data_IF_026331303067
#
_entry.id   IF_026331303067
#
_cell.length_a   1.000
_cell.length_b   1.000
_cell.length_c   1.000
_cell.angle_alpha   90.00
_cell.angle_beta   90.00
_cell.angle_gamma   90.00
#
_symmetry.space_group_name_H-M   'P 1'
#
loop_
_entity.id
_entity.type
_entity.pdbx_description
1 polymer ?
#
# COMPACT_ATOMS: atom_id res chain seq x y z
N UNK A 1 -13.27 -5.02 -18.34
CA UNK A 1 -12.82 -5.30 -20.10
C UNK A 1 -11.66 -5.57 -20.58
N UNK A 2 -11.47 -6.41 -21.24
CA UNK A 2 -10.04 -6.51 -22.00
C UNK A 2 -10.48 -5.96 -23.43
N UNK A 3 -10.66 -4.72 -23.39
CA UNK A 3 -11.02 -3.44 -24.30
C UNK A 3 -10.72 -1.98 -23.62
N UNK A 4 -9.21 -1.55 -23.65
CA UNK A 4 -9.13 -0.45 -23.03
C UNK A 4 -8.13 0.21 -24.74
N UNK A 5 -8.73 0.66 -25.53
CA UNK A 5 -8.09 1.30 -26.44
C UNK A 5 -8.09 2.83 -26.24
N UNK A 6 -7.14 3.48 -25.94
CA UNK A 6 -7.20 5.07 -26.32
C UNK A 6 -5.71 5.26 -26.91
N UNK A 7 -6.30 6.32 -28.44
CA UNK A 7 -5.10 6.58 -28.72
C UNK A 7 -3.94 7.68 -28.27
N UNK A 8 -4.54 8.26 -27.09
CA UNK A 8 -3.92 8.97 -25.92
C UNK A 8 -4.69 8.64 -24.56
N UNK A 9 -3.15 7.96 -24.38
CA UNK A 9 -3.40 7.56 -22.59
C UNK A 9 -2.93 8.33 -21.80
N UNK A 10 -2.38 9.75 -22.14
CA UNK A 10 -2.54 10.81 -21.67
C UNK A 10 -3.53 11.11 -21.10
N UNK A 11 -3.94 11.81 -22.30
CA UNK A 11 -5.53 12.56 -21.88
C UNK A 11 -6.56 11.87 -20.93
N UNK A 12 -6.64 10.26 -21.49
CA UNK A 12 -7.26 9.21 -20.84
C UNK A 12 -6.53 9.43 -19.15
N UNK A 13 -6.04 9.53 -18.66
CA UNK A 13 -5.21 9.82 -17.56
C UNK A 13 -5.78 10.86 -16.76
N UNK A 14 -5.38 11.80 -17.22
CA UNK A 14 -5.99 13.49 -17.15
C UNK A 14 -7.77 13.36 -16.95
N UNK A 15 -8.04 12.66 -17.23
CA UNK A 15 -9.76 12.58 -17.55
C UNK A 15 -9.77 12.45 -16.38
N UNK A 16 -9.49 10.71 -15.90
CA UNK A 16 -9.70 10.58 -14.45
C UNK A 16 -9.69 10.69 -13.70
N UNK A 17 -8.28 11.70 -13.39
CA UNK A 17 -7.81 12.01 -12.43
C UNK A 17 -8.84 13.70 -12.49
N UNK A 18 -9.14 14.66 -13.24
CA UNK A 18 -9.99 15.58 -12.96
C UNK A 18 -11.34 14.60 -12.69
N UNK A 19 -11.58 13.58 -13.29
CA UNK A 19 -13.23 13.31 -12.98
C UNK A 19 -13.05 13.06 -11.50
N UNK A 20 -11.92 12.64 -10.76
CA UNK A 20 -11.81 12.54 -9.41
C UNK A 20 -11.32 13.48 -8.29
N UNK A 21 -11.30 14.55 -9.19
CA UNK A 21 -10.54 16.08 -8.05
C UNK A 21 -9.30 15.82 -7.59
N UNK A 22 -8.68 14.98 -8.17
CA UNK A 22 -7.19 14.85 -8.10
C UNK A 22 -5.98 16.17 -8.84
N UNK A 23 -4.92 16.75 -7.76
CA UNK A 23 -4.40 17.47 -8.79
C UNK A 23 -3.98 17.55 -10.26
N UNK A 24 -3.44 18.46 -10.94
CA UNK A 24 -3.65 17.60 -12.58
C UNK A 24 -1.96 17.46 -12.90
N UNK A 25 -1.03 17.14 -11.37
CA UNK A 25 0.39 17.29 -11.54
C UNK A 25 0.61 15.21 -11.31
N UNK A 26 0.53 14.33 -11.98
CA UNK A 26 0.74 12.91 -11.58
C UNK A 26 1.19 12.09 -12.35
N UNK A 27 1.93 11.05 -11.78
CA UNK A 27 2.24 9.78 -12.40
C UNK A 27 1.33 9.08 -12.74
N UNK A 28 0.88 8.22 -13.54
CA UNK A 28 -0.14 7.15 -13.79
C UNK A 28 0.53 5.99 -14.63
N UNK A 29 0.05 4.84 -14.56
CA UNK A 29 0.39 3.94 -15.10
C UNK A 29 -0.92 2.60 -15.43
N UNK A 30 -0.78 2.81 -17.04
CA UNK A 30 -2.26 1.80 -17.46
C UNK A 30 -1.61 0.27 -17.08
N UNK A 31 -2.83 -0.62 -16.87
CA UNK A 31 -2.51 -1.92 -16.72
C UNK A 31 -3.62 -3.01 -17.64
N UNK A 32 -3.33 -3.85 -18.46
CA UNK A 32 -3.65 -4.57 -18.82
C UNK A 32 -4.56 -5.85 -18.17
N UNK A 33 -4.02 -6.06 -16.77
CA UNK A 33 -4.68 -6.79 -15.22
C UNK A 33 -5.65 -6.36 -15.24
N UNK A 34 -6.77 -7.14 -14.41
CA UNK A 34 -7.93 -6.85 -13.72
C UNK A 34 -7.22 -6.23 -12.35
N UNK A 35 -7.70 -4.73 -12.30
CA UNK A 35 -7.65 -4.48 -10.97
C UNK A 35 -8.05 -5.04 -9.32
N UNK A 36 -8.60 -5.72 -9.55
CA UNK A 36 -8.85 -6.59 -8.06
C UNK A 36 -7.92 -7.68 -7.87
N UNK A 37 -7.17 -8.06 -8.99
CA UNK A 37 -5.59 -8.39 -8.45
C UNK A 37 -4.53 -7.49 -8.49
N UNK A 38 -4.84 -6.24 -7.85
CA UNK A 38 -3.90 -5.29 -7.16
C UNK A 38 -3.92 -6.07 -6.21
N UNK A 39 -2.21 -6.29 -5.84
CA UNK A 39 -1.94 -6.10 -4.19
C UNK A 39 -1.03 -4.97 -3.63
N UNK A 40 -1.61 -4.68 -2.76
CA UNK A 40 -0.98 -3.52 -1.99
C UNK A 40 -0.57 -4.01 -0.47
N UNK A 41 0.89 -3.53 -0.17
CA UNK A 41 1.55 -3.82 0.88
C UNK A 41 2.46 -2.75 1.38
N UNK A 42 1.83 -3.20 2.95
CA UNK A 42 2.72 -1.75 3.81
C UNK A 42 4.05 -2.46 4.37
N UNK A 43 5.42 -1.97 4.32
CA UNK A 43 6.18 -2.54 5.02
C UNK A 43 6.60 -1.35 6.26
N UNK A 44 6.33 -1.10 7.59
CA UNK A 44 6.66 -0.23 8.11
C UNK A 44 6.11 1.51 7.15
N UNK A 45 7.46 1.73 6.68
CA UNK A 45 7.28 3.41 5.87
C UNK A 45 7.03 3.21 4.58
N UNK A 46 7.06 2.23 4.18
CA UNK A 46 6.72 1.81 2.46
C UNK A 46 5.73 1.41 1.97
N UNK A 47 4.90 1.84 1.47
CA UNK A 47 3.55 1.53 0.85
C UNK A 47 4.01 0.82 -0.97
N UNK A 48 3.63 -0.69 -1.03
CA UNK A 48 3.99 -1.06 -2.16
C UNK A 48 2.90 -1.39 -3.27
N UNK A 49 2.43 -0.84 -4.13
CA UNK A 49 1.11 -1.23 -4.94
C UNK A 49 1.80 -2.67 -5.92
N UNK A 50 0.99 -3.97 -6.35
CA UNK A 50 1.59 -4.63 -7.60
C UNK A 50 0.68 -5.28 -7.73
N UNK A 51 0.66 -5.07 -9.59
CA UNK A 51 -0.40 -5.80 -10.49
C UNK A 51 0.98 -6.45 -11.24
N UNK A 52 0.54 -8.03 -11.49
CA UNK A 52 1.04 -8.62 -12.41
C UNK A 52 0.23 -9.60 -13.03
N UNK A 53 0.79 -10.07 -14.28
CA UNK A 53 0.01 -10.67 -15.14
C UNK A 53 1.20 -11.29 -16.61
N UNK A 54 1.41 -12.51 -16.48
CA UNK A 54 2.30 -12.68 -17.62
C UNK A 54 1.46 -13.85 -18.51
N UNK A 55 1.12 -13.31 -19.62
CA UNK A 55 0.50 -14.09 -20.79
C UNK A 55 1.26 -15.29 -21.34
N UNK A 56 0.59 -16.65 -21.48
CA UNK A 56 1.39 -17.83 -21.52
C UNK A 56 2.14 -17.79 -23.22
N UNK A 57 1.53 -16.42 -23.82
CA UNK A 57 1.59 -16.80 -25.57
C UNK A 57 1.26 -15.03 -25.73
N UNK A 58 2.15 -14.59 -27.22
CA UNK A 58 1.92 -13.31 -27.51
C UNK A 58 0.51 -12.84 -27.68
N UNK A 59 -0.55 -14.16 -28.64
CA UNK A 59 -1.43 -14.27 -28.92
C UNK A 59 -2.46 -13.82 -27.95
N UNK A 60 -2.46 -13.62 -26.36
CA UNK A 60 -3.56 -13.70 -25.62
C UNK A 60 -3.66 -11.62 -25.33
N UNK A 61 -2.64 -11.28 -25.28
CA UNK A 61 -2.09 -9.90 -25.07
C UNK A 61 -1.08 -9.98 -24.59
N UNK A 62 -0.67 -8.55 -24.30
CA UNK A 62 0.50 -8.26 -23.85
C UNK A 62 0.01 -8.46 -22.17
N UNK A 63 1.75 -8.98 -21.56
CA UNK A 63 1.54 -9.07 -20.18
C UNK A 63 2.00 -7.55 -19.83
N UNK A 64 1.92 -7.23 -18.42
CA UNK A 64 2.40 -5.97 -17.70
C UNK A 64 2.69 -6.68 -16.49
N UNK A 65 3.91 -5.97 -15.79
CA UNK A 65 3.93 -6.12 -14.57
C UNK A 65 4.25 -4.81 -13.79
N UNK A 66 3.34 -4.07 -13.37
CA UNK A 66 3.25 -2.51 -12.62
C UNK A 66 3.78 -2.64 -11.25
N UNK A 67 4.79 -1.95 -10.74
CA UNK A 67 4.93 -1.79 -9.56
C UNK A 67 4.95 -0.24 -8.94
N UNK A 68 4.44 0.40 -7.97
CA UNK A 68 4.38 1.92 -7.54
C UNK A 68 4.85 1.54 -6.00
N UNK A 69 6.40 2.20 -5.83
CA UNK A 69 6.52 2.20 -4.18
C UNK A 69 6.29 3.66 -3.99
N UNK A 70 5.97 3.87 -2.84
CA UNK A 70 5.70 5.04 -2.14
C UNK A 70 6.43 4.95 -0.56
N UNK A 71 7.36 5.98 -0.60
CA UNK A 71 7.96 5.82 0.87
C UNK A 71 7.28 6.83 1.32
N UNK A 72 6.87 6.81 3.31
CA UNK A 72 6.60 8.37 3.63
C UNK A 72 7.60 9.17 3.89
N UNK A 73 8.65 8.43 4.33
CA UNK A 73 10.31 8.92 4.48
C UNK A 73 10.80 9.62 3.38
N UNK A 74 11.66 10.69 3.35
CA UNK A 74 12.30 11.49 2.50
C UNK A 74 13.28 10.63 1.83
N UNK A 75 13.87 10.40 0.80
CA UNK A 75 14.79 9.80 -0.35
C UNK A 75 14.92 11.20 -1.31
N UNK A 76 16.41 10.84 -1.14
CA UNK A 76 17.42 10.89 -1.95
C UNK A 76 16.79 10.67 -3.78
N UNK A 77 17.21 11.65 -4.81
CA UNK A 77 16.99 11.60 -6.41
C UNK A 77 17.70 10.09 -6.58
N UNK A 78 18.82 10.04 -6.00
CA UNK A 78 19.74 8.96 -6.18
C UNK A 78 19.54 7.42 -5.67
N UNK A 79 18.74 7.44 -4.04
CA UNK A 79 17.92 6.50 -3.31
C UNK A 79 16.62 5.78 -4.17
N UNK A 80 15.75 7.06 -4.85
CA UNK A 80 14.60 6.61 -5.60
C UNK A 80 14.97 6.15 -6.99
N UNK A 81 16.05 6.30 -7.71
CA UNK A 81 16.51 5.57 -8.69
C UNK A 81 17.09 4.28 -8.15
N UNK A 82 17.45 3.83 -7.20
CA UNK A 82 18.12 2.38 -6.72
C UNK A 82 17.17 1.76 -6.34
N UNK A 83 16.04 2.33 -6.13
CA UNK A 83 14.43 1.76 -5.71
C UNK A 83 14.07 1.42 -7.27
N UNK A 84 13.66 1.72 -7.99
CA UNK A 84 13.71 1.36 -9.60
C UNK A 84 14.26 0.01 -9.85
N UNK A 85 15.80 -0.30 -9.57
CA UNK A 85 16.80 -1.33 -9.63
C UNK A 85 16.29 -2.38 -8.70
N UNK A 86 15.84 -1.93 -7.33
CA UNK A 86 15.58 -3.01 -6.28
C UNK A 86 14.49 -3.97 -6.65
N UNK A 87 13.34 -3.13 -7.18
CA UNK A 87 12.00 -3.49 -7.10
C UNK A 87 12.21 -4.21 -8.75
N UNK A 88 12.55 -3.94 -9.43
CA UNK A 88 13.20 -5.08 -10.75
C UNK A 88 13.57 -5.59 -10.52
N UNK A 89 14.45 -5.66 -9.57
CA UNK A 89 15.30 -7.50 -9.26
C UNK A 89 14.34 -8.27 -8.29
N UNK A 90 13.73 -7.87 -7.45
CA UNK A 90 12.67 -8.68 -7.08
C UNK A 90 11.58 -9.10 -7.63
N UNK A 91 11.11 -7.85 -8.46
CA UNK A 91 10.18 -8.56 -9.76
C UNK A 91 10.67 -9.93 -10.39
N UNK A 92 11.80 -10.03 -10.78
CA UNK A 92 12.59 -10.76 -11.33
C UNK A 92 13.06 -12.57 -10.79
N UNK A 93 13.32 -12.34 -9.79
CA UNK A 93 13.27 -13.33 -8.55
C UNK A 93 11.90 -13.81 -8.35
N UNK A 94 10.90 -12.99 -8.42
CA UNK A 94 9.43 -13.76 -7.65
C UNK A 94 9.05 -14.20 -9.14
N UNK A 95 8.94 -13.92 -10.60
CA UNK A 95 9.10 -15.06 -11.82
C UNK A 95 9.77 -15.92 -11.89
N UNK A 96 10.65 -15.99 -10.97
CA UNK A 96 11.61 -17.10 -11.77
C UNK A 96 11.13 -18.15 -10.22
N UNK A 97 11.36 -17.68 -9.05
CA UNK A 97 10.53 -18.18 -8.52
C UNK A 97 8.85 -19.00 -9.02
N UNK A 98 8.23 -18.45 -9.07
CA UNK A 98 6.96 -18.80 -9.95
C UNK A 98 7.26 -19.52 -11.20
N UNK A 99 8.27 -19.87 -11.67
CA UNK A 99 8.58 -20.58 -12.69
C UNK A 99 8.60 -20.27 -14.24
N UNK A 100 8.56 -18.86 -14.46
CA UNK A 100 8.56 -18.30 -15.31
C UNK A 100 10.09 -17.68 -15.97
N UNK A 101 10.11 -18.11 -17.44
CA UNK A 101 11.69 -18.48 -17.99
C UNK A 101 12.06 -16.71 -18.46
N UNK A 102 10.96 -15.74 -18.14
CA UNK A 102 11.09 -14.32 -18.52
C UNK A 102 11.58 -13.58 -17.11
N UNK A 103 12.33 -12.50 -17.09
CA UNK A 103 12.45 -11.47 -16.39
C UNK A 103 11.75 -10.37 -16.44
N UNK A 104 10.85 -10.85 -16.92
CA UNK A 104 9.31 -9.07 -17.36
C UNK A 104 8.64 -9.63 -18.62
N UNK A 105 7.45 -8.39 -18.44
CA UNK A 105 6.50 -8.53 -19.57
C UNK A 105 7.26 -7.42 -20.51
N UNK A 106 6.62 -7.17 -21.61
CA UNK A 106 6.68 -6.24 -22.50
C UNK A 106 6.80 -4.32 -21.97
N UNK A 107 6.08 -4.76 -21.21
CA UNK A 107 5.06 -3.35 -20.45
C UNK A 107 5.82 -3.25 -19.27
N UNK A 108 6.46 -3.81 -18.35
CA UNK A 108 6.65 -3.40 -17.19
C UNK A 108 6.67 -2.08 -16.88
N UNK A 109 6.59 -2.03 -15.61
CA UNK A 109 6.54 -0.40 -15.31
C UNK A 109 6.61 -0.24 -13.69
N UNK A 110 7.96 0.58 -13.19
CA UNK A 110 8.32 0.82 -12.04
C UNK A 110 8.18 2.38 -11.99
N UNK A 111 7.15 2.71 -11.00
CA UNK A 111 7.08 4.53 -10.14
C UNK A 111 8.19 4.11 -8.30
N UNK A 112 8.85 5.01 -8.28
CA UNK A 112 9.30 4.71 -7.05
C UNK A 112 9.47 6.56 -6.27
N UNK A 113 8.41 6.53 -5.50
CA UNK A 113 7.87 8.17 -4.97
C UNK A 113 8.17 8.48 -3.60
N UNK A 114 8.63 9.07 -3.06
CA UNK A 114 8.51 10.04 -1.72
C UNK A 114 7.74 10.77 -1.41
N UNK A 115 7.88 11.28 -0.11
CA UNK A 115 7.06 12.42 0.44
C UNK A 115 8.37 13.49 0.15
N UNK A 116 8.18 14.36 -0.20
CA UNK A 116 8.52 16.05 -0.64
C UNK A 116 8.96 16.60 0.40
N UNK A 117 7.83 16.37 1.48
CA UNK A 117 8.22 17.29 2.60
C UNK A 117 8.61 16.67 3.46
N UNK A 118 8.87 15.35 3.68
CA UNK A 118 9.80 14.55 4.44
C UNK A 118 10.88 14.83 4.65
N UNK A 119 11.65 15.13 5.99
CA UNK A 119 13.32 14.91 5.91
C UNK A 119 14.22 14.23 5.01
N UNK A 120 15.01 13.97 4.71
CA UNK A 120 15.61 12.84 3.69
C UNK A 120 16.40 12.19 5.10
N UNK A 121 15.54 10.65 4.61
CA UNK A 121 16.21 9.58 5.97
C UNK A 121 16.89 8.86 5.38
N UNK A 122 16.70 8.56 3.69
CA UNK A 122 17.29 7.41 2.80
C UNK A 122 18.11 8.17 1.98
N UNK A 123 19.94 7.88 1.81
CA UNK A 123 20.59 8.81 0.93
C UNK A 123 20.64 6.91 -0.37
N UNK A 124 20.52 6.46 0.33
CA UNK A 124 20.84 5.01 -0.84
C UNK A 124 19.29 3.70 -0.73
N UNK A 125 18.96 3.42 -1.91
CA UNK A 125 18.12 2.25 -1.39
C UNK A 125 18.57 1.22 -2.15
N UNK A 126 19.93 0.66 -2.10
CA UNK A 126 20.41 -0.35 -2.62
C UNK A 126 19.64 -1.83 -1.98
N UNK A 127 19.96 -3.23 -2.13
CA UNK A 127 19.19 -4.32 -1.30
C UNK A 127 19.24 -4.46 0.32
N UNK A 128 21.10 -3.78 0.67
CA UNK A 128 21.11 -3.93 2.12
C UNK A 128 21.28 -2.95 2.96
N UNK A 129 19.97 -2.13 2.30
CA UNK A 129 19.47 -0.46 2.66
C UNK A 129 18.39 -1.14 3.74
N UNK A 130 18.51 -0.17 4.75
CA UNK A 130 16.83 -0.49 5.31
C UNK A 130 15.16 -0.09 4.75
N UNK A 131 15.75 0.39 3.85
CA UNK A 131 14.34 0.80 2.60
C UNK A 131 14.54 -0.39 1.43
N UNK A 132 15.70 -0.07 0.84
CA UNK A 132 16.00 -1.51 0.04
C UNK A 132 16.00 -3.14 0.52
N UNK A 133 16.08 -3.30 1.21
CA UNK A 133 15.65 -5.15 1.94
C UNK A 133 14.19 -4.94 1.91
N UNK A 134 13.25 -3.81 2.54
CA UNK A 134 11.92 -4.13 2.58
C UNK A 134 11.44 -3.67 1.40
N UNK A 135 11.79 -2.92 0.08
CA UNK A 135 11.05 -2.67 -1.05
C UNK A 135 11.54 -4.26 -1.74
N UNK A 136 12.40 -4.94 -1.47
CA UNK A 136 13.17 -6.04 -1.96
C UNK A 136 11.83 -7.30 -1.54
N UNK A 137 11.60 -7.50 -0.44
CA UNK A 137 10.56 -8.17 0.47
C UNK A 137 9.11 -8.10 -0.26
N UNK A 138 8.89 -6.91 -0.27
CA UNK A 138 7.17 -6.43 -0.72
C UNK A 138 7.43 -6.79 -1.65
N UNK A 139 8.20 -5.80 -2.95
CA UNK A 139 7.99 -6.24 -4.36
C UNK A 139 7.93 -8.02 -4.64
N UNK A 140 8.74 -8.40 -4.23
CA UNK A 140 8.69 -10.19 -4.44
C UNK A 140 7.61 -10.90 -4.16
N UNK A 141 7.19 -10.80 -2.89
CA UNK A 141 6.30 -11.08 -2.39
C UNK A 141 4.55 -10.67 -3.09
N UNK A 142 4.97 -9.40 -2.84
CA UNK A 142 3.64 -8.74 -4.14
C UNK A 142 3.01 -9.09 -5.80
N UNK A 143 4.22 -9.44 -6.19
CA UNK A 143 4.32 -10.13 -7.75
C UNK A 143 3.89 -11.26 -8.18
N UNK A 144 4.58 -12.40 -6.78
CA UNK A 144 4.15 -13.48 -6.48
C UNK A 144 2.44 -14.17 -6.07
N UNK A 145 2.23 -13.04 -5.48
CA UNK A 145 0.55 -13.09 -4.69
C UNK A 145 -0.33 -12.76 -6.05
N UNK A 146 0.14 -11.48 -6.68
CA UNK A 146 -0.57 -10.57 -7.67
C UNK A 146 -0.53 -11.86 -8.62
N UNK A 147 0.26 -12.30 -9.28
CA UNK A 147 0.57 -13.21 -10.16
C UNK A 147 -0.97 -15.16 -9.74
N UNK A 148 -0.62 -15.58 -8.95
CA UNK A 148 -1.77 -16.26 -8.74
C UNK A 148 -3.21 -15.76 -8.54
N UNK A 149 -3.20 -14.35 -8.44
CA UNK A 149 -4.47 -14.28 -8.29
C UNK A 149 -5.03 -13.68 -10.07
N UNK A 150 -3.93 -13.47 -10.77
CA UNK A 150 -4.13 -13.44 -11.96
C UNK A 150 -4.33 -14.32 -12.83
N UNK A 151 -3.84 -15.55 -12.43
CA UNK A 151 -3.96 -16.88 -13.03
C UNK A 151 -5.13 -17.43 -12.44
N UNK A 152 -6.14 -17.00 -11.42
CA UNK A 152 -7.38 -17.65 -10.96
C UNK A 152 -6.88 -18.64 -9.83
N UNK A 153 -5.61 -18.97 -9.51
CA UNK A 153 -5.34 -19.95 -8.18
C UNK A 153 -5.88 -19.34 -7.05
N UNK A 154 -6.19 -17.94 -6.58
CA UNK A 154 -6.45 -17.21 -5.69
C UNK A 154 -7.86 -16.37 -6.71
N UNK A 155 -8.84 -16.53 -6.21
CA UNK A 155 -9.96 -16.05 -6.81
C UNK A 155 -10.11 -14.36 -5.19
N UNK A 156 -10.27 -13.13 -6.04
CA UNK A 156 -10.62 -11.97 -5.44
C UNK A 156 -11.94 -11.00 -5.95
N UNK A 157 -12.36 -10.58 -5.42
CA UNK A 157 -13.49 -9.50 -6.00
C UNK A 157 -13.31 -7.90 -5.76
N UNK A 158 -11.88 -8.16 -5.01
CA UNK A 158 -11.36 -6.33 -4.72
C UNK A 158 -9.85 -6.49 -4.42
N UNK A 159 -9.23 -5.54 -4.67
CA UNK A 159 -7.73 -5.40 -4.09
C UNK A 159 -7.34 -6.46 -2.93
N UNK A 160 -6.11 -6.54 -2.63
CA UNK A 160 -5.50 -7.23 -1.56
C UNK A 160 -4.65 -6.27 -0.94
N UNK A 161 -4.98 -6.24 0.45
CA UNK A 161 -4.36 -5.18 1.62
C UNK A 161 -3.27 -6.23 2.58
N UNK A 162 -2.16 -6.36 2.22
CA UNK A 162 -0.97 -7.30 3.00
C UNK A 162 0.10 -6.15 4.11
N UNK A 163 -0.22 -6.48 4.90
CA UNK A 163 0.94 -6.20 6.46
C UNK A 163 1.94 -6.37 6.61
N UNK A 164 3.08 -6.01 6.78
CA UNK A 164 4.19 -6.83 7.19
C UNK A 164 3.97 -6.89 8.75
N UNK A 165 4.19 -8.03 9.52
CA UNK A 165 3.80 -8.27 11.39
C UNK A 165 5.24 -8.79 11.29
N UNK A 166 5.64 -8.22 12.53
CA UNK A 166 6.56 -9.22 13.02
C UNK A 166 6.24 -9.91 14.52
N UNK A 167 5.22 -9.54 15.05
CA UNK A 167 3.97 -10.31 16.34
C UNK A 167 3.97 -11.60 15.35
N UNK A 168 5.23 -12.36 16.39
CA UNK A 168 4.75 -14.06 16.02
C UNK A 168 6.03 -14.33 14.91
N UNK A 169 6.72 -13.36 14.54
CA UNK A 169 7.78 -13.63 13.80
C UNK A 169 7.63 -12.70 12.41
N UNK A 170 8.71 -12.52 11.78
CA UNK A 170 8.67 -11.73 10.61
C UNK A 170 7.58 -12.55 9.72
N UNK A 171 6.36 -12.01 9.14
CA UNK A 171 5.40 -12.88 7.87
C UNK A 171 4.61 -11.58 7.72
N UNK A 172 3.59 -12.05 6.31
CA UNK A 172 2.60 -11.30 5.32
C UNK A 172 1.26 -11.43 6.24
N UNK A 173 0.49 -10.56 6.21
CA UNK A 173 -1.00 -10.74 7.12
C UNK A 173 -1.62 -10.23 6.26
N UNK A 174 -2.61 -11.03 5.22
CA UNK A 174 -3.38 -10.46 4.38
C UNK A 174 -4.57 -10.01 5.50
N UNK A 175 -5.01 -8.15 5.11
CA UNK A 175 -5.95 -7.58 5.66
C UNK A 175 -7.09 -8.24 5.62
N UNK A 176 -7.92 -8.73 6.31
CA UNK A 176 -9.60 -9.53 6.34
C UNK A 176 -10.15 -8.74 7.68
N UNK A 177 -10.80 -7.36 7.49
CA UNK A 177 -11.67 -7.11 8.32
C UNK A 177 -12.81 -7.85 9.48
N UNK A 178 -13.30 -9.32 8.59
CA UNK A 178 -14.15 -10.19 9.08
C UNK A 178 -12.79 -11.52 10.00
N UNK A 179 -11.89 -11.46 9.62
CA UNK A 179 -11.01 -12.65 10.45
C UNK A 179 -9.69 -12.05 10.76
N UNK A 180 -9.69 -10.29 11.17
CA UNK A 180 -8.44 -10.15 11.60
C UNK A 180 -7.58 -11.10 12.59
N UNK A 181 -6.59 -11.31 12.87
CA UNK A 181 -5.99 -11.84 14.21
C UNK A 181 -5.08 -11.14 15.38
N UNK A 182 -5.21 -10.11 14.80
CA UNK A 182 -4.77 -8.39 15.81
C UNK A 182 -6.09 -8.52 17.11
N UNK A 183 -6.13 -8.41 18.46
CA UNK A 183 -6.67 -8.13 19.38
C UNK A 183 -6.25 -7.01 20.10
N UNK A 184 -7.58 -6.01 20.39
CA UNK A 184 -8.73 -5.92 21.09
C UNK A 184 -9.48 -5.10 20.52
N UNK A 185 -9.85 -4.35 18.72
CA UNK A 185 -10.64 -3.89 18.70
C UNK A 185 -12.00 -4.12 18.27
N UNK A 186 -12.16 -5.93 18.13
CA UNK A 186 -13.85 -6.54 17.57
C UNK A 186 -14.88 -6.54 18.37
N UNK A 187 -15.03 -5.59 19.09
CA UNK A 187 -16.68 -5.91 19.94
C UNK A 187 -17.37 -5.30 18.61
N UNK A 188 -18.86 -6.18 18.73
CA UNK A 188 -20.10 -5.98 17.65
C UNK A 188 -20.52 -4.31 18.11
N UNK A 189 -20.58 -4.33 16.78
CA UNK A 189 -20.97 -2.44 16.78
C UNK A 189 -19.62 -1.42 16.67
N UNK A 190 -18.27 -2.13 16.32
CA UNK A 190 -17.48 -1.13 15.63
C UNK A 190 -16.70 -1.25 14.38
N UNK A 191 -16.05 -0.07 13.68
CA UNK A 191 -15.35 0.19 12.56
C UNK A 191 -14.15 -0.55 13.07
N UNK A 192 -13.31 -1.23 12.10
CA UNK A 192 -12.02 -1.85 11.81
C UNK A 192 -11.93 -1.39 10.30
N UNK A 193 -12.32 -0.11 10.11
CA UNK A 193 -11.79 0.49 8.20
C UNK A 193 -10.35 0.33 8.64
N UNK A 194 -9.61 1.18 9.76
CA UNK A 194 -8.20 1.29 9.92
C UNK A 194 -7.40 0.58 10.54
N UNK A 195 -6.85 -0.82 10.07
CA UNK A 195 -6.37 -1.35 10.90
C UNK A 195 -4.66 -1.01 11.63
N UNK A 196 -4.33 0.46 11.21
CA UNK A 196 -3.24 1.59 11.62
C UNK A 196 -4.27 2.93 11.49
N UNK A 197 -4.28 3.21 12.38
CA UNK A 197 -4.76 4.60 12.75
C UNK A 197 -3.39 5.42 11.88
N UNK A 198 -4.00 6.46 11.40
CA UNK A 198 -3.52 7.62 10.25
C UNK A 198 -3.13 8.76 10.97
N UNK A 199 -3.82 8.63 12.55
CA UNK A 199 -3.22 9.96 12.85
C UNK A 199 -2.29 9.28 13.98
N UNK A 200 -1.46 7.91 14.08
CA UNK A 200 -0.50 7.31 15.08
C UNK A 200 1.03 7.80 14.59
N UNK A 201 1.49 8.67 15.68
CA UNK A 201 1.12 8.75 16.79
C UNK A 201 0.61 10.17 17.08
N UNK A 202 -0.58 9.73 17.57
CA UNK A 202 -1.09 11.44 17.68
C UNK A 202 -0.56 12.40 19.07
N UNK A 203 -0.20 11.75 19.88
CA UNK A 203 0.16 12.87 20.76
C UNK A 203 -1.24 13.44 21.18
N UNK A 204 -2.44 13.11 21.87
CA UNK A 204 -3.08 13.70 22.19
C UNK A 204 -3.96 13.01 23.27
N UNK A 205 -3.77 13.79 24.55
CA UNK A 205 -3.92 12.73 25.32
C UNK A 205 -5.05 12.44 26.13
N UNK A 206 -6.40 12.79 25.29
CA UNK A 206 -7.66 12.11 24.94
C UNK A 206 -7.82 10.61 24.23
N UNK A 207 -6.71 10.36 23.49
CA UNK A 207 -6.97 9.03 22.63
C UNK A 207 -6.11 8.33 22.88
N UNK A 208 -5.03 8.43 23.83
CA UNK A 208 -3.53 7.77 24.43
C UNK A 208 -2.57 8.38 25.28
N UNK A 209 -1.78 7.51 25.22
CA UNK A 209 -0.79 8.46 26.37
C UNK A 209 0.50 7.35 26.00
N UNK A 210 1.70 8.10 26.48
CA UNK A 210 2.97 7.34 26.36
C UNK A 210 3.13 6.23 27.57
N UNK A 211 3.50 4.97 26.94
CA UNK A 211 4.08 3.77 27.94
C UNK A 211 5.36 3.50 27.78
N UNK A 212 5.89 2.85 28.66
CA UNK A 212 7.32 2.40 28.47
C UNK A 212 7.56 0.91 28.32
N UNK A 213 8.74 1.27 27.00
CA UNK A 213 8.68 -0.16 26.07
C UNK A 213 9.74 -1.16 26.94
N UNK A 214 9.15 -2.53 26.92
CA UNK A 214 10.00 -3.64 27.01
C UNK A 214 11.73 -3.14 27.15
N UNK A 215 12.17 -2.79 25.83
CA UNK A 215 13.34 -2.85 25.23
C UNK A 215 13.79 -1.41 25.80
N UNK A 216 13.43 -0.76 26.53
CA UNK A 216 14.01 0.41 27.26
C UNK A 216 12.80 1.75 26.20
N UNK A 217 12.77 3.39 27.08
CA UNK A 217 12.67 4.35 26.19
C UNK A 217 10.90 4.33 26.35
N UNK A 218 10.34 5.36 25.72
CA UNK A 218 8.82 5.56 25.79
C UNK A 218 7.85 5.08 24.18
N UNK A 219 7.30 4.88 23.88
CA UNK A 219 6.19 4.71 23.04
C UNK A 219 4.92 5.41 23.32
N UNK A 220 4.45 5.77 22.17
CA UNK A 220 2.43 6.21 22.29
C UNK A 220 1.99 4.72 22.60
N UNK A 221 0.94 4.78 22.97
CA UNK A 221 0.03 3.58 22.96
C UNK A 221 -1.23 4.17 22.95
N UNK A 222 -2.30 3.93 21.69
CA UNK A 222 -3.50 4.52 21.58
C UNK A 222 -4.40 3.13 21.99
N UNK A 223 -4.44 2.60 22.54
CA UNK A 223 -5.04 1.18 22.64
C UNK A 223 -6.06 0.85 23.21
N UNK A 224 -6.74 2.09 23.17
CA UNK A 224 -7.96 2.35 24.16
C UNK A 224 -8.73 3.44 23.70
N UNK A 225 -8.15 4.23 22.14
CA UNK A 225 -8.85 5.07 21.42
C UNK A 225 -9.81 4.56 20.40
N UNK A 226 -11.14 5.18 20.63
CA UNK A 226 -12.64 4.50 20.48
C UNK A 226 -12.79 6.19 19.23
N UNK A 227 -11.79 6.45 18.83
CA UNK A 227 -11.98 7.65 17.19
C UNK A 227 -12.69 6.96 16.29
N UNK A 228 -11.75 5.86 15.26
CA UNK A 228 -11.81 5.82 14.15
C UNK A 228 -12.27 4.21 14.55
N UNK A 229 -13.32 4.00 15.77
CA UNK A 229 -13.59 2.43 15.58
C UNK A 229 -15.07 2.97 16.05
N UNK A 230 -16.13 4.15 15.99
CA UNK A 230 -17.37 4.46 15.60
C UNK A 230 -17.40 4.52 13.86
N UNK A 231 -18.51 3.61 13.64
CA UNK A 231 -18.94 3.67 12.22
C UNK A 231 -18.84 5.06 11.29
N UNK A 232 -19.37 6.19 11.84
CA UNK A 232 -19.91 7.54 11.08
C UNK A 232 -18.27 7.97 11.25
N UNK A 233 -17.82 8.04 12.09
CA UNK A 233 -16.55 8.63 11.87
C UNK A 233 -15.65 8.46 11.27
N UNK A 234 -15.56 6.63 10.98
CA UNK A 234 -14.43 6.37 10.27
C UNK A 234 -14.86 5.94 8.91
N UNK A 235 -16.72 6.27 8.53
CA UNK A 235 -16.95 6.38 7.22
C UNK A 235 -16.48 8.36 6.94
N UNK A 236 -16.84 9.01 7.71
CA UNK A 236 -16.43 10.27 7.74
C UNK A 236 -14.99 10.44 6.87
N UNK A 237 -13.58 10.17 7.77
CA UNK A 237 -12.84 10.13 7.39
C UNK A 237 -12.20 9.35 5.87
N UNK A 238 -13.15 7.87 6.06
CA UNK A 238 -12.83 7.49 4.52
C UNK A 238 -13.34 8.31 3.40
N UNK A 239 -14.41 8.96 3.64
CA UNK A 239 -14.87 10.05 3.34
C UNK A 239 -14.24 11.60 2.94
N UNK A 240 -13.55 11.54 3.76
CA UNK A 240 -12.76 13.06 3.81
C UNK A 240 -11.15 12.60 4.27
N UNK A 241 -10.27 11.89 3.45
CA UNK A 241 -8.88 11.11 3.87
C UNK A 241 -8.22 12.67 4.66
N UNK A 242 -8.32 14.06 4.06
CA UNK A 242 -7.19 14.84 4.53
C UNK A 242 -7.78 15.82 5.62
N UNK A 243 -8.95 15.17 6.25
CA UNK A 243 -9.35 15.73 7.25
C UNK A 243 -8.50 15.97 8.10
N UNK A 244 -8.24 16.70 9.08
CA UNK A 244 -7.21 16.85 10.17
C UNK A 244 -7.56 15.64 11.69
N UNK A 245 -7.14 15.70 12.35
CA UNK A 245 -7.33 14.97 13.86
C UNK A 245 -8.94 16.02 14.85
N UNK A 246 -8.24 17.15 14.71
CA UNK A 246 -9.43 18.16 15.23
C UNK A 246 -10.58 18.13 14.50
N UNK A 247 -10.63 18.30 13.40
CA UNK A 247 -11.99 17.89 12.41
C UNK A 247 -12.58 16.56 12.89
N UNK A 248 -11.77 15.56 12.85
CA UNK A 248 -12.29 14.02 12.63
C UNK A 248 -13.29 14.16 14.51
N UNK A 249 -12.72 14.77 15.47
CA UNK A 249 -12.74 14.91 16.73
C UNK A 249 -14.05 16.05 16.76
N UNK A 250 -13.88 17.12 16.19
CA UNK A 250 -15.52 17.48 16.02
C UNK A 250 -16.10 17.38 15.60
N UNK A 251 -16.37 16.42 14.18
CA UNK A 251 -17.31 15.64 13.87
C UNK A 251 -18.21 15.01 14.60
N UNK A 252 -17.32 13.81 15.26
CA UNK A 252 -17.59 12.48 16.53
C UNK A 252 -18.38 13.28 17.45
N UNK A 253 -18.07 14.41 18.26
CA UNK A 253 -18.55 15.48 19.41
C UNK A 253 -20.29 15.91 18.87
N UNK A 254 -20.35 16.59 17.26
CA UNK A 254 -21.67 17.15 16.95
C UNK A 254 -22.62 15.06 17.02
N UNK A 255 -21.92 14.08 16.72
CA UNK A 255 -22.88 13.08 16.50
C UNK A 255 -23.47 12.97 17.67
N UNK A 256 -22.57 12.87 18.50
CA UNK A 256 -22.90 12.09 20.11
C UNK A 256 -23.58 13.69 21.31
N UNK A 257 -23.96 14.10 20.67
CA UNK A 257 -25.31 15.36 20.97
C UNK A 257 -26.71 15.18 20.74
#
# INVERSE_FOLDING_TARGET
>A
GYDFSSDDPVRYLAGLVAAEGLPPEFFGLLTAVRMRTLCILQYDFLTVFVTAGVEPAPAEGPGTINIIVRSEEGMTDGALCESIIVATGAKTRALHAAGYACTGTPTDAVIAACDREAPIAHRYAGPLTAVGSRLSEAAEFGVAEALKRHEGKIRTHAPSFFIFSRYGGDHWVLWDPAACPYYPCHMPGQACDFCYCPFYPCGDPALGAMVPRSTGGVVWSCEHCTLLHDPDTAAYLKRYPEASLAEVKQFRKKKSC
#
